data_IF_816559490527
#
_entry.id   IF_816559490527
#
_cell.length_a   1.000
_cell.length_b   1.000
_cell.length_c   1.000
_cell.angle_alpha   90.00
_cell.angle_beta   90.00
_cell.angle_gamma   90.00
#
_symmetry.space_group_name_H-M   'P 1'
#
loop_
_entity.id
_entity.type
_entity.pdbx_description
1 polymer ?
#
# COMPACT_ATOMS: atom_id res chain seq x y z
N UNK A 1 -12.27 19.94 30.61
CA UNK A 1 -12.21 21.28 29.42
C UNK A 1 -10.22 21.15 28.99
N UNK A 2 -10.19 20.51 28.15
CA UNK A 2 -10.52 20.01 26.91
C UNK A 2 -9.65 18.89 25.80
N UNK A 3 -10.30 17.89 25.50
CA UNK A 3 -9.68 16.71 24.76
C UNK A 3 -9.00 17.27 23.59
N UNK A 4 -7.89 16.96 23.64
CA UNK A 4 -7.02 17.41 21.98
C UNK A 4 -7.68 16.67 21.09
N UNK A 5 -8.23 17.78 20.23
CA UNK A 5 -8.58 17.45 19.08
C UNK A 5 -8.13 17.16 17.60
N UNK A 6 -7.35 15.65 17.41
CA UNK A 6 -6.83 14.93 16.09
C UNK A 6 -6.20 16.00 15.87
N UNK A 7 -4.94 16.39 15.86
CA UNK A 7 -4.05 17.39 15.65
C UNK A 7 -3.23 16.57 14.76
N UNK A 8 -3.47 16.67 13.50
CA UNK A 8 -2.60 16.12 12.37
C UNK A 8 -1.35 16.48 12.68
N UNK A 9 0.04 15.88 13.51
CA UNK A 9 1.39 16.27 13.37
C UNK A 9 1.15 16.99 12.24
N UNK A 10 1.45 18.12 11.69
CA UNK A 10 1.99 18.74 10.31
C UNK A 10 3.17 18.68 10.75
N UNK A 11 4.05 18.05 9.81
CA UNK A 11 5.57 17.94 10.45
C UNK A 11 5.91 19.43 8.83
N UNK A 12 7.35 20.03 9.40
CA UNK A 12 7.73 20.87 8.77
C UNK A 12 8.64 20.21 7.30
N UNK A 13 8.17 19.99 6.18
CA UNK A 13 8.96 19.23 4.80
C UNK A 13 9.26 19.80 4.13
N UNK A 14 10.39 20.05 3.69
CA UNK A 14 10.98 20.36 2.57
C UNK A 14 10.14 20.36 1.52
N UNK A 15 9.70 20.83 0.44
CA UNK A 15 8.90 20.59 -0.62
C UNK A 15 10.02 21.25 -1.71
N UNK A 16 10.11 20.84 -3.29
CA UNK A 16 10.59 21.21 -4.12
C UNK A 16 9.02 21.58 -4.78
N UNK A 17 9.35 23.21 -5.34
CA UNK A 17 8.96 24.24 -6.39
C UNK A 17 9.54 22.95 -7.78
N UNK A 18 8.81 23.16 -8.34
CA UNK A 18 8.71 22.43 -10.03
C UNK A 18 8.29 23.55 -11.03
N UNK A 19 8.71 23.74 -11.86
CA UNK A 19 8.52 24.84 -12.99
C UNK A 19 7.05 24.26 -14.28
N UNK A 20 6.27 24.47 -14.42
CA UNK A 20 5.32 23.39 -15.02
C UNK A 20 5.46 22.14 -16.25
N UNK A 21 6.63 22.71 -17.14
CA UNK A 21 7.19 21.72 -18.16
C UNK A 21 7.89 20.62 -17.44
N UNK A 22 8.66 21.07 -16.62
CA UNK A 22 9.88 20.42 -16.15
C UNK A 22 9.01 18.78 -15.28
N UNK A 23 8.05 19.77 -14.14
CA UNK A 23 6.92 18.73 -13.53
C UNK A 23 6.25 17.23 -14.91
N UNK A 24 5.71 17.92 -15.80
CA UNK A 24 4.50 17.35 -16.88
C UNK A 24 5.66 15.96 -17.28
N UNK A 25 7.03 17.06 -17.87
CA UNK A 25 7.88 15.81 -18.42
C UNK A 25 7.98 14.83 -17.48
N UNK A 26 8.55 15.25 -16.29
CA UNK A 26 9.15 14.22 -15.02
C UNK A 26 7.91 13.19 -14.68
N UNK A 27 6.63 13.51 -14.43
CA UNK A 27 5.55 12.86 -14.07
C UNK A 27 5.05 11.94 -15.20
N UNK A 28 5.03 12.08 -16.99
CA UNK A 28 5.00 11.66 -17.94
C UNK A 28 5.81 10.59 -17.91
N UNK A 29 7.28 10.42 -17.59
CA UNK A 29 8.08 9.29 -17.92
C UNK A 29 7.77 8.53 -16.19
N UNK A 30 7.80 9.01 -15.35
CA UNK A 30 7.28 7.97 -14.44
C UNK A 30 5.92 7.49 -14.40
N UNK A 31 5.06 7.81 -14.82
CA UNK A 31 3.79 7.10 -15.56
C UNK A 31 4.08 6.27 -16.36
N UNK A 32 5.08 6.64 -18.02
CA UNK A 32 5.42 5.41 -18.61
C UNK A 32 6.16 4.36 -18.10
N UNK A 33 7.21 4.70 -17.07
CA UNK A 33 7.85 3.47 -16.61
C UNK A 33 7.02 2.72 -15.63
N UNK A 34 5.65 3.02 -14.80
CA UNK A 34 4.51 2.35 -14.29
C UNK A 34 3.47 1.81 -15.12
N UNK A 35 3.51 1.96 -16.66
CA UNK A 35 2.83 1.63 -17.81
C UNK A 35 1.37 2.35 -17.41
N UNK A 36 1.00 3.49 -17.14
CA UNK A 36 -0.04 3.75 -17.04
C UNK A 36 -0.46 3.74 -15.49
N UNK A 37 -0.18 3.41 -14.64
CA UNK A 37 -0.96 2.55 -12.96
C UNK A 37 -0.09 3.51 -12.45
N UNK A 38 -1.17 5.10 -11.84
CA UNK A 38 -0.64 6.01 -10.99
C UNK A 38 -1.00 5.39 -9.49
N UNK A 39 -2.05 4.17 -9.21
CA UNK A 39 -1.80 3.83 -7.81
C UNK A 39 -0.54 2.77 -7.64
N UNK A 40 0.43 2.01 -8.39
CA UNK A 40 1.23 1.42 -8.28
C UNK A 40 2.17 2.77 -7.77
N UNK A 41 2.87 3.79 -8.53
CA UNK A 41 3.46 5.08 -8.00
C UNK A 41 2.63 5.20 -6.90
N UNK A 42 1.45 5.49 -6.71
CA UNK A 42 1.36 6.26 -5.11
C UNK A 42 1.35 5.44 -3.64
N UNK A 43 1.72 3.70 -4.09
CA UNK A 43 1.94 2.91 -3.57
C UNK A 43 3.87 3.06 -2.60
N UNK A 44 4.24 3.02 -4.37
CA UNK A 44 6.02 2.62 -3.92
C UNK A 44 6.26 4.35 -3.10
N UNK A 45 5.86 5.35 -2.89
CA UNK A 45 5.84 6.22 -2.08
C UNK A 45 5.17 6.29 -1.07
N UNK A 46 4.00 5.93 -0.84
CA UNK A 46 2.98 5.73 0.30
C UNK A 46 2.56 6.52 0.70
N UNK A 47 1.79 7.63 -0.64
CA UNK A 47 0.75 8.66 -0.47
C UNK A 47 -0.46 8.21 -0.92
N UNK A 48 -1.76 8.74 -1.01
CA UNK A 48 -2.65 8.64 -1.19
C UNK A 48 -2.71 9.15 -3.06
N UNK A 49 -3.93 8.41 -4.07
CA UNK A 49 -3.43 8.73 -5.52
C UNK A 49 -4.24 10.50 -5.37
N UNK A 50 -4.79 10.79 -4.56
CA UNK A 50 -5.26 12.36 -4.84
C UNK A 50 -4.12 13.53 -4.74
N UNK A 51 -3.49 12.72 -3.59
CA UNK A 51 -2.39 13.81 -2.77
C UNK A 51 -1.50 13.79 -4.28
N UNK A 52 -1.21 12.99 -5.00
CA UNK A 52 -0.12 12.48 -6.37
C UNK A 52 -0.97 12.92 -7.43
N UNK A 53 -2.55 13.00 -7.78
CA UNK A 53 -2.75 13.52 -8.72
C UNK A 53 -2.33 15.51 -8.25
N UNK A 54 -2.70 16.12 -6.74
CA UNK A 54 -2.14 17.39 -6.71
C UNK A 54 -1.22 17.70 -6.88
N UNK A 55 0.19 17.06 -6.95
CA UNK A 55 1.26 17.25 -7.29
C UNK A 55 1.41 16.99 -8.93
N UNK A 56 0.81 16.30 -9.77
CA UNK A 56 0.91 16.11 -11.02
C UNK A 56 0.30 17.24 -11.46
N UNK A 57 -0.70 17.91 -11.03
CA UNK A 57 -1.42 19.33 -11.44
C UNK A 57 -0.73 20.41 -11.30
N UNK A 58 0.21 20.38 -10.13
CA UNK A 58 0.66 21.48 -9.53
C UNK A 58 -0.11 22.14 -8.58
N UNK A 59 -0.98 21.46 -8.18
CA UNK A 59 -1.86 22.37 -6.92
C UNK A 59 -1.54 22.04 -5.56
N UNK A 60 0.07 20.82 -5.24
CA UNK A 60 0.62 21.13 -4.29
C UNK A 60 2.05 20.56 -4.57
N UNK A 61 3.11 21.15 -3.61
CA UNK A 61 4.71 21.08 -4.16
C UNK A 61 4.99 19.32 -3.22
N UNK A 62 5.82 18.70 -4.19
CA UNK A 62 6.14 17.51 -4.11
C UNK A 62 7.14 17.49 -2.94
N UNK A 63 6.86 17.28 -1.79
CA UNK A 63 8.55 16.51 -1.05
C UNK A 63 9.59 16.23 -1.63
N UNK A 64 10.52 16.96 -0.98
CA UNK A 64 11.85 16.88 -2.09
C UNK A 64 12.57 15.29 -1.90
N UNK A 65 12.25 14.80 -0.38
CA UNK A 65 12.55 12.85 -0.57
C UNK A 65 11.78 12.44 -1.83
N UNK A 66 10.14 12.77 -1.40
CA UNK A 66 9.30 12.06 -1.87
C UNK A 66 10.29 11.94 -3.96
N UNK A 67 10.45 13.40 -4.05
CA UNK A 67 10.82 13.33 -5.43
C UNK A 67 12.05 12.91 -5.78
N UNK A 68 12.81 12.36 -4.72
CA UNK A 68 14.23 11.54 -5.27
C UNK A 68 14.28 9.85 -4.91
N UNK A 69 12.99 10.00 -4.13
CA UNK A 69 12.08 8.12 -4.67
C UNK A 69 11.74 7.67 -5.55
N UNK A 70 11.26 8.87 -6.14
CA UNK A 70 10.13 8.61 -7.44
C UNK A 70 11.10 8.31 -8.28
N UNK A 71 12.46 9.47 -8.39
CA UNK A 71 13.53 9.32 -9.43
C UNK A 71 14.21 7.88 -9.44
N UNK A 72 14.24 7.67 -8.62
CA UNK A 72 15.49 6.28 -8.34
C UNK A 72 14.02 5.06 -8.60
N UNK A 73 12.94 5.04 -7.82
CA UNK A 73 11.80 3.71 -8.10
C UNK A 73 11.77 3.60 -9.48
N UNK A 74 11.60 4.73 -10.30
CA UNK A 74 11.38 4.52 -11.69
C UNK A 74 12.24 4.93 -12.82
N UNK A 75 13.81 4.96 -12.04
CA UNK A 75 14.65 4.89 -12.71
C UNK A 75 14.59 6.38 -14.01
N UNK A 76 14.37 7.62 -13.65
CA UNK A 76 13.76 8.55 -14.29
C UNK A 76 14.60 9.92 -14.09
N UNK A 77 15.18 10.61 -14.84
CA UNK A 77 16.29 11.74 -14.13
C UNK A 77 15.32 12.76 -13.64
N UNK A 78 16.02 12.97 -12.32
CA UNK A 78 15.76 13.99 -11.48
C UNK A 78 15.12 14.97 -12.12
N UNK A 79 13.98 15.86 -12.00
CA UNK A 79 13.71 17.02 -12.55
C UNK A 79 14.79 18.32 -11.91
N UNK A 80 14.57 19.50 -12.69
CA UNK A 80 15.52 20.47 -12.16
C UNK A 80 14.68 21.69 -10.70
N UNK A 81 15.15 21.14 -9.69
CA UNK A 81 14.45 22.11 -8.40
C UNK A 81 14.78 23.41 -8.45
N UNK A 82 13.41 24.18 -9.04
CA UNK A 82 13.47 26.02 -9.04
C UNK A 82 13.91 25.93 -7.59
N UNK A 83 13.36 26.04 -6.54
CA UNK A 83 13.06 26.25 -5.17
C UNK A 83 12.67 25.20 -4.01
N UNK A 84 13.21 25.50 -2.84
CA UNK A 84 13.13 24.71 -1.78
C UNK A 84 12.42 24.82 -0.69
N UNK A 85 10.62 24.57 -0.73
CA UNK A 85 10.14 25.34 0.41
C UNK A 85 9.98 24.82 1.93
N UNK A 86 10.38 25.53 2.71
CA UNK A 86 9.66 24.74 3.81
C UNK A 86 8.11 24.63 4.54
N UNK A 87 7.24 23.69 4.30
CA UNK A 87 5.70 23.85 4.12
C UNK A 87 5.02 22.65 4.97
N UNK A 88 4.09 22.86 5.89
CA UNK A 88 3.95 21.89 6.91
C UNK A 88 2.44 20.83 5.75
N UNK A 89 2.73 19.49 5.92
CA UNK A 89 2.33 18.85 5.23
C UNK A 89 1.42 17.88 5.83
N UNK A 90 0.66 17.56 5.65
CA UNK A 90 -0.78 16.78 6.45
C UNK A 90 -0.37 15.31 5.92
N UNK A 91 1.03 14.81 6.57
CA UNK A 91 1.63 13.46 6.46
C UNK A 91 0.57 12.83 6.35
N UNK A 92 -0.41 11.78 6.22
CA UNK A 92 -1.35 11.23 6.47
C UNK A 92 -0.30 9.86 6.50
N UNK A 93 -0.23 9.07 7.95
CA UNK A 93 0.70 8.26 8.79
C UNK A 93 0.94 7.10 7.32
N UNK A 94 1.07 6.81 6.66
CA UNK A 94 1.15 5.55 6.18
C UNK A 94 1.28 4.42 7.39
N UNK A 95 -0.11 3.60 7.14
CA UNK A 95 -0.30 2.70 8.41
C UNK A 95 1.34 2.04 8.72
N UNK A 96 1.88 2.09 9.22
CA UNK A 96 2.91 0.65 9.79
C UNK A 96 2.45 0.18 9.65
N UNK A 97 2.92 -0.80 8.35
CA UNK A 97 2.10 -2.54 8.71
C UNK A 97 2.69 -3.41 9.62
N UNK A 98 1.64 -3.06 10.89
CA UNK A 98 2.16 -3.69 11.83
C UNK A 98 2.11 -5.76 11.63
N UNK A 99 3.33 -5.82 11.47
CA UNK A 99 3.42 -7.18 11.37
C UNK A 99 2.40 -7.58 11.75
N UNK A 100 1.15 -8.55 11.35
CA UNK A 100 -0.06 -9.06 11.91
C UNK A 100 0.99 -10.16 12.39
N UNK A 101 1.06 -9.86 14.04
CA UNK A 101 1.52 -10.77 14.95
C UNK A 101 0.07 -11.90 14.97
N UNK A 102 0.15 -12.91 14.07
CA UNK A 102 -0.61 -14.16 13.90
C UNK A 102 -0.66 -14.59 15.83
N UNK A 103 -1.99 -14.20 16.50
CA UNK A 103 -2.01 -14.68 17.76
C UNK A 103 -1.88 -16.44 17.83
N UNK A 104 -0.71 -17.03 18.26
CA UNK A 104 -1.06 -18.61 18.63
C UNK A 104 -2.66 -18.40 19.50
N UNK A 105 -3.38 -19.13 18.98
CA UNK A 105 -4.70 -19.31 19.46
C UNK A 105 -4.39 -20.92 20.42
N UNK A 106 -4.08 -20.64 21.70
CA UNK A 106 -3.93 -21.70 22.18
C UNK A 106 -4.90 -21.86 23.31
N UNK A 107 -6.23 -22.79 22.75
CA UNK A 107 -7.33 -23.23 23.67
C UNK A 107 -6.00 -25.00 24.01
N UNK A 108 -5.44 -24.87 24.62
CA UNK A 108 -5.62 -26.22 25.48
C UNK A 108 -6.12 -26.86 26.44
N UNK A 109 -7.74 -27.49 25.82
CA UNK A 109 -8.52 -28.17 26.24
C UNK A 109 -8.32 -29.73 24.85
N UNK A 110 -7.06 -30.63 25.08
CA UNK A 110 -7.21 -31.95 25.06
C UNK A 110 -7.83 -32.65 25.74
N UNK A 111 -9.42 -32.89 25.41
CA UNK A 111 -10.08 -34.05 26.11
C UNK A 111 -9.69 -35.13 25.95
N UNK A 112 -9.70 -36.32 26.72
CA UNK A 112 -9.06 -37.37 26.97
C UNK A 112 -9.79 -38.02 25.71
N UNK A 113 -9.34 -38.65 24.48
CA UNK A 113 -9.92 -38.98 23.75
C UNK A 113 -10.58 -40.46 24.04
N UNK A 114 -11.22 -41.42 23.42
CA UNK A 114 -11.49 -42.62 23.66
C UNK A 114 -11.08 -43.59 22.65
N UNK A 115 -10.35 -44.25 22.40
CA UNK A 115 -10.09 -45.85 21.74
C UNK A 115 -10.04 -45.70 20.28
N UNK A 116 -9.01 -46.13 19.75
CA UNK A 116 -8.97 -46.84 18.35
C UNK A 116 -9.05 -48.40 18.63
N UNK A 117 -10.54 -48.68 17.71
CA UNK A 117 -10.74 -50.03 17.69
C UNK A 117 -11.69 -49.57 16.52
N UNK A 118 -11.34 -50.17 14.92
CA UNK A 118 -11.01 -51.64 14.32
C UNK A 118 -11.52 -51.71 13.65
N UNK A 119 -11.52 -51.70 12.09
CA UNK A 119 -11.06 -52.79 11.13
C UNK A 119 -12.97 -52.79 10.91
N UNK A 120 -13.72 -52.19 9.84
CA UNK A 120 -14.41 -53.33 9.15
C UNK A 120 -14.01 -53.07 7.35
N UNK A 121 -13.90 -54.00 6.53
CA UNK A 121 -14.04 -54.22 5.50
C UNK A 121 -15.42 -54.05 4.64
N UNK A 122 -15.66 -53.89 3.44
CA UNK A 122 -16.20 -54.10 2.38
C UNK A 122 -17.72 -53.97 1.81
N UNK A 123 -17.85 -54.07 0.26
CA UNK A 123 -18.39 -53.67 -0.21
C UNK A 123 -19.51 -52.50 -0.46
N UNK A 124 -19.71 -52.09 -1.77
CA UNK A 124 -21.78 -51.91 -2.20
C UNK A 124 -21.47 -52.44 -3.23
N UNK A 125 -23.20 -52.95 -2.91
CA UNK A 125 -23.90 -53.98 -4.05
C UNK A 125 -24.33 -52.75 -4.86
N UNK A 126 -24.08 -52.59 -6.29
CA UNK A 126 -25.24 -51.65 -7.06
C UNK A 126 -26.55 -52.93 -7.55
N UNK A 127 -27.82 -53.37 -7.45
CA UNK A 127 -28.81 -53.54 -7.53
C UNK A 127 -29.25 -52.47 -8.64
N UNK A 128 -29.60 -53.35 -10.34
CA UNK A 128 -30.28 -52.79 -10.52
C UNK A 128 -29.97 -52.84 -12.80
N UNK A 129 -30.19 -53.81 -13.46
CA UNK A 129 -31.72 -53.51 -13.80
C UNK A 129 -31.88 -55.21 -14.82
N UNK A 130 -33.55 -54.90 -14.80
CA UNK A 130 -34.29 -56.04 -15.26
C UNK A 130 -35.26 -55.63 -16.77
N UNK A 131 -34.48 -55.72 -17.69
CA UNK A 131 -35.17 -55.78 -18.51
C UNK A 131 -34.95 -56.40 -19.98
N UNK A 132 -35.50 -57.63 -20.28
CA UNK A 132 -36.60 -57.98 -21.24
C UNK A 132 -35.33 -58.61 -22.15
#
# INVERSE_FOLDING_TARGET
MGILRNREELLPVTCAVLKENEREMFFNDVRRKAAGNMDRVAKAVGVPVSTLQDWVNGTANVPYITLQRLASEFEVEMPTVTELRREFQQIAPTQTLRPSARMPTNPGVIGSGPGPQGVRRDAPVPRGDLRR
#
